data_IF_476235851895
#
_entry.id   IF_476235851895
#
_cell.length_a   1.000
_cell.length_b   1.000
_cell.length_c   1.000
_cell.angle_alpha   90.00
_cell.angle_beta   90.00
_cell.angle_gamma   90.00
#
_symmetry.space_group_name_H-M   'P 1'
#
loop_
_entity.id
_entity.type
_entity.pdbx_description
1 polymer ?
#
# COMPACT_ATOMS: atom_id res chain seq x y z
N UNK A 1 11.25 -10.77 6.42
CA UNK A 1 12.37 -9.41 6.62
C UNK A 1 13.21 -9.97 5.13
N UNK A 2 13.79 -11.00 4.98
CA UNK A 2 14.66 -11.77 4.13
C UNK A 2 14.28 -11.16 2.64
N UNK A 3 13.27 -11.12 2.12
CA UNK A 3 12.78 -10.51 0.92
C UNK A 3 12.97 -9.02 0.96
N UNK A 4 12.61 -8.26 1.54
CA UNK A 4 12.61 -6.75 1.71
C UNK A 4 14.26 -6.49 1.42
N UNK A 5 14.85 -7.06 2.53
CA UNK A 5 16.03 -7.24 1.79
C UNK A 5 16.72 -7.46 0.53
N UNK A 6 16.64 -8.65 0.36
CA UNK A 6 16.99 -8.82 -1.32
C UNK A 6 16.53 -7.76 -2.30
N UNK A 7 15.25 -7.37 -2.09
CA UNK A 7 14.94 -6.41 -3.06
C UNK A 7 16.01 -5.12 -3.11
N UNK A 8 16.17 -4.40 -1.33
CA UNK A 8 17.09 -3.42 -1.59
C UNK A 8 18.37 -3.78 -2.17
N UNK A 9 18.96 -4.98 -1.97
CA UNK A 9 20.36 -5.14 -3.01
C UNK A 9 19.77 -5.39 -4.54
N UNK A 10 18.81 -5.56 -4.80
CA UNK A 10 18.71 -6.05 -6.35
C UNK A 10 17.76 -4.99 -6.84
N UNK A 11 17.42 -3.55 -6.52
CA UNK A 11 16.92 -2.99 -7.58
C UNK A 11 16.99 -1.60 -6.57
N UNK A 12 16.30 -0.22 -7.02
CA UNK A 12 16.11 0.80 -6.60
C UNK A 12 15.15 0.83 -5.57
N UNK A 13 15.03 0.67 -4.31
CA UNK A 13 14.21 0.56 -3.21
C UNK A 13 14.12 1.95 -2.82
N UNK A 14 13.29 3.11 -2.63
CA UNK A 14 13.17 3.92 -2.19
C UNK A 14 12.49 4.26 -0.93
N UNK A 15 11.36 3.19 -0.53
CA UNK A 15 10.85 3.11 0.60
C UNK A 15 10.40 1.67 0.82
N UNK A 16 10.18 1.13 2.05
CA UNK A 16 9.70 0.25 2.64
C UNK A 16 8.56 0.77 3.83
N UNK A 17 7.23 0.15 3.22
CA UNK A 17 6.14 0.32 4.36
C UNK A 17 5.30 -1.38 4.86
N UNK A 18 5.79 -1.61 6.15
CA UNK A 18 4.48 -2.69 6.91
C UNK A 18 3.43 -2.08 6.85
N UNK A 19 2.23 -2.90 6.69
CA UNK A 19 0.75 -2.36 7.21
C UNK A 19 0.53 -3.58 8.13
N UNK A 20 0.28 -2.82 9.54
CA UNK A 20 -0.01 -2.58 10.73
C UNK A 20 -1.11 -2.06 10.89
N UNK A 21 -1.89 -1.96 12.62
CA UNK A 21 -2.87 -0.76 12.72
C UNK A 21 -2.79 0.07 12.39
N UNK A 22 -3.71 0.92 11.99
CA UNK A 22 -4.18 2.44 10.96
C UNK A 22 -3.93 2.34 9.62
N UNK A 23 -3.89 0.70 9.03
CA UNK A 23 -4.16 0.80 7.62
C UNK A 23 -3.51 0.91 6.83
N UNK A 24 -4.07 0.67 4.76
CA UNK A 24 -2.80 0.80 4.12
C UNK A 24 -2.57 2.17 3.67
N UNK A 25 -3.49 3.34 3.95
CA UNK A 25 -2.76 4.98 3.40
C UNK A 25 -2.13 5.39 5.05
N UNK A 26 -2.40 5.00 5.72
CA UNK A 26 -1.73 5.65 6.94
C UNK A 26 -0.34 5.31 7.26
N UNK A 27 -0.48 3.71 6.62
CA UNK A 27 1.23 3.40 6.73
C UNK A 27 2.39 3.66 6.14
N UNK A 28 1.63 3.79 4.60
CA UNK A 28 2.18 4.41 3.46
C UNK A 28 2.39 5.54 3.40
N UNK A 29 1.70 6.42 3.70
CA UNK A 29 2.01 7.89 3.64
C UNK A 29 2.87 8.02 4.60
N UNK A 30 3.36 7.57 5.66
CA UNK A 30 4.85 7.99 6.60
C UNK A 30 6.31 7.86 5.90
N UNK A 31 6.20 7.12 5.12
CA UNK A 31 7.58 6.93 4.63
C UNK A 31 7.53 7.45 3.21
N UNK A 32 6.35 8.39 2.86
CA UNK A 32 6.40 9.03 1.55
C UNK A 32 6.91 10.30 1.97
N UNK A 33 7.72 11.15 1.23
CA UNK A 33 7.82 12.48 1.12
C UNK A 33 6.78 13.34 1.03
N UNK A 34 6.45 14.52 1.99
CA UNK A 34 5.17 15.46 1.80
C UNK A 34 5.01 15.91 0.38
N UNK A 35 5.71 16.09 -0.18
CA UNK A 35 5.44 16.60 -1.88
C UNK A 35 5.20 15.20 -2.67
N UNK A 36 5.03 13.68 -2.31
CA UNK A 36 4.77 12.71 -2.88
C UNK A 36 3.51 12.39 -2.69
N UNK A 37 2.32 11.84 -3.50
CA UNK A 37 1.13 11.16 -3.58
C UNK A 37 0.87 9.99 -4.26
N UNK A 38 0.15 8.74 -4.00
CA UNK A 38 0.43 7.88 -4.41
C UNK A 38 -1.50 7.27 -4.32
N UNK A 39 -1.99 6.45 -5.43
CA UNK A 39 -3.51 6.06 -5.81
C UNK A 39 -3.00 4.68 -5.84
N UNK A 40 -3.54 4.18 -4.74
CA UNK A 40 -3.30 2.68 -4.83
C UNK A 40 -4.73 2.22 -5.20
N UNK A 41 -5.12 1.00 -6.34
CA UNK A 41 -5.70 0.38 -7.13
C UNK A 41 -6.58 -0.74 -6.49
N UNK A 42 -7.24 -0.79 -6.00
CA UNK A 42 -8.11 -1.40 -5.14
C UNK A 42 -9.00 -2.88 -6.13
N UNK A 43 -8.70 -2.42 -7.59
CA UNK A 43 -9.39 -3.40 -8.71
C UNK A 43 -8.08 -4.80 -9.10
N UNK A 44 -6.94 -4.55 -8.30
CA UNK A 44 -5.40 -5.12 -8.08
C UNK A 44 -5.56 -6.22 -7.40
N UNK A 45 -6.80 -6.13 -6.15
CA UNK A 45 -6.58 -7.15 -5.22
C UNK A 45 -8.24 -7.60 -4.85
N UNK A 46 -7.88 -8.79 -4.37
CA UNK A 46 -9.29 -8.74 -3.98
C UNK A 46 -9.08 -9.20 -2.32
N UNK A 47 -9.26 -8.63 -1.48
CA UNK A 47 -9.21 -8.70 0.14
C UNK A 47 -10.01 -10.15 1.01
N UNK A 48 -8.96 -10.76 1.78
CA UNK A 48 -9.71 -12.44 2.03
C UNK A 48 -11.29 -11.49 3.36
N UNK A 49 -12.17 -12.71 2.93
CA UNK A 49 -13.38 -12.92 2.89
C UNK A 49 -13.55 -12.31 4.46
N UNK A 50 -12.87 -12.55 5.14
CA UNK A 50 -12.82 -11.98 6.67
C UNK A 50 -13.16 -10.53 7.18
N UNK A 51 -12.62 -9.81 6.29
CA UNK A 51 -12.87 -8.70 6.15
C UNK A 51 -14.32 -7.86 5.78
N UNK A 52 -14.76 -9.03 4.65
CA UNK A 52 -16.31 -8.60 4.66
C UNK A 52 -17.48 -9.03 5.44
N UNK A 53 -16.71 -10.15 6.46
CA UNK A 53 -17.67 -10.48 7.38
C UNK A 53 -17.39 -9.75 8.99
N UNK A 54 -16.30 -9.14 8.83
CA UNK A 54 -16.58 -8.48 10.11
C UNK A 54 -17.27 -6.93 9.69
N UNK A 55 -16.92 -6.35 8.15
CA UNK A 55 -17.91 -5.06 8.24
C UNK A 55 -19.34 -5.95 8.29
N UNK A 56 -19.60 -6.51 7.71
CA UNK A 56 -21.32 -7.16 7.51
C UNK A 56 -21.61 -6.60 9.45
N UNK A 57 -20.77 -8.06 10.17
CA UNK A 57 -21.34 -8.62 11.36
C UNK A 57 -20.86 -6.88 12.18
N UNK A 58 -19.84 -6.31 12.00
CA UNK A 58 -19.66 -5.57 12.80
C UNK A 58 -20.41 -4.02 12.69
N UNK A 59 -21.24 -4.08 11.46
CA UNK A 59 -21.49 -2.74 10.51
C UNK A 59 -20.68 -1.61 10.75
N UNK A 60 -19.48 -2.19 9.79
CA UNK A 60 -17.94 -1.41 9.82
C UNK A 60 -18.50 -0.86 8.16
N UNK A 61 -18.34 0.15 8.22
CA UNK A 61 -18.08 0.90 6.57
C UNK A 61 -16.73 0.44 6.22
N UNK A 62 -16.42 0.52 4.79
CA UNK A 62 -15.37 -0.12 3.99
C UNK A 62 -13.89 1.18 4.55
N UNK A 63 -14.45 2.44 4.52
CA UNK A 63 -13.09 3.20 5.03
C UNK A 63 -12.74 3.13 6.02
N UNK A 64 -13.53 2.53 7.20
CA UNK A 64 -13.28 2.05 8.77
C UNK A 64 -12.21 0.78 8.90
N UNK A 65 -12.73 0.12 8.07
CA UNK A 65 -11.94 -1.09 7.71
C UNK A 65 -10.59 -0.82 6.93
N UNK A 66 -10.37 0.15 6.20
CA UNK A 66 -8.98 0.33 5.53
C UNK A 66 -8.23 1.45 6.29
N UNK A 67 -8.92 2.05 7.36
CA UNK A 67 -7.99 2.73 8.34
C UNK A 67 -7.70 1.74 9.42
N UNK A 68 -8.25 0.44 9.51
CA UNK A 68 -8.18 -0.58 10.64
C UNK A 68 -7.18 -1.53 10.42
N UNK A 69 -7.36 -2.44 9.36
CA UNK A 69 -6.96 -3.57 8.79
C UNK A 69 -6.11 -3.10 7.55
N UNK A 70 -5.02 -4.21 7.05
CA UNK A 70 -4.24 -4.49 6.02
C UNK A 70 -4.77 -4.59 4.80
N UNK A 71 -6.66 -5.29 4.78
CA UNK A 71 -6.86 -5.71 3.84
C UNK A 71 -6.60 -6.35 2.86
N UNK A 72 -5.30 -7.22 3.06
CA UNK A 72 -4.39 -8.36 2.43
C UNK A 72 -3.43 -8.10 1.84
N UNK A 73 -2.76 -6.77 1.97
CA UNK A 73 -1.59 -6.00 2.11
C UNK A 73 -0.58 -5.79 3.19
N UNK A 74 0.30 -6.89 3.38
CA UNK A 74 0.89 -6.84 4.46
C UNK A 74 2.19 -6.11 4.32
N UNK A 75 2.80 -5.64 3.14
CA UNK A 75 3.65 -5.09 2.88
C UNK A 75 4.04 -4.53 1.51
N UNK A 76 4.17 -3.09 1.41
CA UNK A 76 4.54 -2.10 0.04
C UNK A 76 5.59 -1.71 0.20
N UNK A 77 6.16 -1.71 -1.01
CA UNK A 77 7.61 -1.53 -1.83
C UNK A 77 7.36 0.04 -2.56
N UNK A 78 7.95 0.70 -2.52
CA UNK A 78 7.75 1.77 -3.63
C UNK A 78 9.11 1.55 -4.34
N UNK A 79 9.86 1.24 -5.34
CA UNK A 79 10.49 1.31 -6.32
C UNK A 79 10.52 2.13 -7.37
N UNK A 80 11.78 2.46 -8.06
CA UNK A 80 11.64 3.07 -9.51
C UNK A 80 11.46 2.01 -10.34
N UNK A 81 10.32 3.08 -11.40
CA UNK A 81 9.64 2.85 -12.24
C UNK A 81 10.21 1.61 -13.12
N UNK A 82 11.95 1.90 -13.53
CA UNK A 82 12.32 1.39 -14.51
C UNK A 82 12.93 -0.15 -13.84
N UNK A 83 12.97 -0.11 -12.54
CA UNK A 83 13.26 -1.76 -11.88
C UNK A 83 11.66 -2.42 -11.89
N UNK A 84 10.53 -2.35 -11.46
CA UNK A 84 9.28 -2.68 -10.87
C UNK A 84 9.17 -4.32 -11.44
N UNK A 85 9.27 -4.24 -12.93
CA UNK A 85 9.24 -5.78 -13.28
C UNK A 85 10.09 -6.54 -13.01
N UNK A 86 11.66 -6.34 -12.34
CA UNK A 86 12.47 -6.90 -11.93
C UNK A 86 12.14 -7.17 -10.55
N UNK A 87 11.81 -6.31 -10.06
CA UNK A 87 11.10 -6.21 -8.40
C UNK A 87 10.26 -7.32 -8.07
N UNK A 88 9.14 -7.51 -8.98
CA UNK A 88 8.33 -8.54 -9.20
C UNK A 88 8.95 -9.92 -9.61
N UNK A 89 9.76 -10.37 -10.75
CA UNK A 89 10.56 -11.03 -11.27
C UNK A 89 10.76 -11.81 -9.67
N UNK A 90 12.17 -11.21 -9.04
CA UNK A 90 12.83 -11.69 -8.05
C UNK A 90 11.82 -12.11 -6.69
N UNK A 91 10.72 -10.87 -6.60
CA UNK A 91 9.98 -11.38 -5.29
C UNK A 91 9.16 -12.85 -5.82
N UNK A 92 8.46 -12.94 -7.10
CA UNK A 92 8.39 -14.40 -7.79
C UNK A 92 9.00 -15.85 -7.81
N UNK A 93 10.45 -15.35 -7.98
CA UNK A 93 11.28 -16.17 -7.73
C UNK A 93 11.72 -16.97 -6.29
N UNK A 94 11.47 -15.87 -5.59
CA UNK A 94 11.43 -16.86 -3.92
C UNK A 94 10.28 -16.82 -3.47
N UNK A 95 9.05 -17.05 -3.80
CA UNK A 95 7.55 -17.66 -3.99
C UNK A 95 6.97 -16.54 -3.12
N UNK A 96 6.94 -15.04 -3.39
CA UNK A 96 6.32 -14.00 -2.67
C UNK A 96 5.61 -13.51 -3.56
N UNK A 97 4.20 -13.81 -3.16
CA UNK A 97 2.98 -13.15 -4.14
C UNK A 97 3.08 -11.85 -4.33
N UNK A 98 3.47 -10.77 -5.28
CA UNK A 98 3.29 -9.23 -5.16
C UNK A 98 3.01 -9.13 -6.74
N UNK A 99 2.72 -7.71 -6.55
CA UNK A 99 2.21 -6.73 -7.57
C UNK A 99 1.69 -5.36 -7.96
N UNK A 100 1.59 -4.89 -9.05
CA UNK A 100 1.74 -3.35 -9.35
C UNK A 100 0.76 -3.04 -8.39
N UNK A 101 0.32 -2.33 -7.54
CA UNK A 101 -0.94 -1.88 -7.07
C UNK A 101 -1.15 -0.59 -7.01
N UNK A 102 -0.13 0.47 -7.67
CA UNK A 102 -0.08 2.13 -7.48
C UNK A 102 1.04 2.43 -7.92
N UNK A 103 0.79 3.83 -8.29
CA UNK A 103 2.36 4.42 -8.82
C UNK A 103 2.37 5.94 -8.26
N UNK A 104 3.96 6.27 -7.50
CA UNK A 104 4.20 7.62 -7.12
C UNK A 104 3.61 8.53 -7.83
N UNK A 105 3.39 9.87 -7.69
CA UNK A 105 3.14 11.01 -8.63
C UNK A 105 3.43 12.14 -7.50
N UNK A 106 3.57 13.37 -7.81
CA UNK A 106 3.51 14.53 -7.35
C UNK A 106 1.91 15.08 -6.50
N UNK A 107 2.37 15.52 -4.99
CA UNK A 107 0.64 16.03 -4.54
C UNK A 107 0.66 16.91 -5.33
N UNK A 108 -0.86 17.43 -5.17
CA UNK A 108 -1.82 18.32 -5.64
C UNK A 108 -1.74 19.58 -4.49
N UNK A 109 -1.79 20.59 -4.60
CA UNK A 109 -2.03 21.70 -3.20
C UNK A 109 -3.66 21.44 -2.71
N UNK A 110 -3.41 21.16 -1.60
CA UNK A 110 -3.90 20.70 -0.28
C UNK A 110 -4.87 19.46 -0.27
N UNK A 111 -3.67 18.34 -1.11
CA UNK A 111 -4.27 16.80 -0.83
C UNK A 111 -3.86 16.08 0.31
N UNK A 112 -4.73 15.22 1.11
CA UNK A 112 -4.82 14.71 1.97
C UNK A 112 -4.39 13.34 2.18
N UNK A 113 -4.95 12.90 1.33
CA UNK A 113 -5.31 10.93 1.19
C UNK A 113 -6.48 11.12 1.40
N UNK A 114 -6.04 9.42 2.00
CA UNK A 114 -7.62 8.71 2.67
C UNK A 114 -7.58 8.34 4.44
N UNK A 115 -6.06 8.75 4.96
CA UNK A 115 -5.94 8.55 6.07
C UNK A 115 -4.60 9.75 6.34
N UNK A 116 -4.07 10.28 7.71
CA UNK A 116 -3.43 11.24 8.02
C UNK A 116 -2.10 9.96 8.18
N UNK A 117 -0.83 10.54 7.85
CA UNK A 117 0.51 10.05 7.95
C UNK A 117 0.31 9.53 9.67
N UNK A 118 1.23 8.32 9.92
CA UNK A 118 1.16 7.76 11.48
C UNK A 118 2.02 8.55 11.71
N UNK A 119 2.28 9.67 12.68
CA UNK A 119 3.52 10.54 13.52
C UNK A 119 3.08 11.63 12.58
N UNK A 120 2.42 12.35 11.64
CA UNK A 120 2.19 13.93 11.26
C UNK A 120 2.36 13.84 9.84
N UNK A 121 3.90 13.70 9.70
CA UNK A 121 4.39 14.29 8.53
C UNK A 121 4.75 12.96 7.37
N UNK A 122 4.06 13.64 6.38
CA UNK A 122 4.09 12.56 5.02
C UNK A 122 3.60 12.92 3.76
N UNK A 123 3.72 11.76 3.29
CA UNK A 123 2.72 12.14 1.76
C UNK A 123 1.69 11.91 1.86
N UNK A 124 0.64 11.70 0.53
CA UNK A 124 -0.85 11.86 0.63
C UNK A 124 -0.86 10.37 0.13
N UNK A 125 -1.93 9.31 -0.03
CA UNK A 125 -2.13 8.03 -0.23
C UNK A 125 -3.29 7.86 -0.11
N UNK A 126 -4.11 7.57 -1.32
CA UNK A 126 -5.50 7.35 -1.69
C UNK A 126 -5.77 5.92 -1.97
N UNK A 127 -6.68 5.53 -1.63
CA UNK A 127 -7.43 4.22 -2.25
C UNK A 127 -8.61 4.34 -3.48
N UNK A 128 -8.14 3.95 -4.69
CA UNK A 128 -9.40 4.68 -5.77
C UNK A 128 -9.74 3.02 -6.22
N UNK A 129 -10.48 3.19 -6.92
CA UNK A 129 -11.55 2.14 -7.63
C UNK A 129 -12.11 1.35 -6.63
N UNK A 130 -12.41 0.16 -6.96
CA UNK A 130 -13.12 -1.02 -6.50
C UNK A 130 -12.93 -2.43 -6.48
N UNK A 131 -12.98 -3.14 -5.41
CA UNK A 131 -12.22 -4.14 -5.44
C UNK A 131 -12.59 -5.31 -6.23
N UNK A 132 -12.07 -6.16 -6.67
CA UNK A 132 -12.86 -7.39 -7.80
C UNK A 132 -13.51 -8.08 -6.70
N UNK A 133 -14.41 -8.93 -8.01
CA UNK A 133 -15.25 -9.97 -7.26
C UNK A 133 -14.52 -11.17 -7.24
#
# INVERSE_FOLDING_TARGET
AQDCLALAQAVDVHAISHVTGGGLAANLARVLPTHAAVDLDRSTWVPAPVFGLIGTTGRVDRLDLERTFNMGIGMIAVVAAADADRALRLLADRGVEAWSCGVVRSRRDGEQGDAEAKGGAGGAVSLVGEHVR
#
